data_IF_368347981631
#
_entry.id   IF_368347981631
#
_cell.length_a   1.000
_cell.length_b   1.000
_cell.length_c   1.000
_cell.angle_alpha   90.00
_cell.angle_beta   90.00
_cell.angle_gamma   90.00
#
_symmetry.space_group_name_H-M   'P 1'
#
loop_
_entity.id
_entity.type
_entity.pdbx_description
1 polymer ?
#
# COMPACT_ATOMS: atom_id res chain seq x y z
N UNK A 1 -7.51 1.08 0.03
CA UNK A 1 -7.61 2.22 -1.16
C UNK A 1 -8.69 1.91 -2.12
N UNK A 2 -8.08 0.61 -2.83
CA UNK A 2 -9.24 0.05 -4.32
C UNK A 2 -10.59 -0.04 -3.37
N UNK A 3 -10.99 -0.90 -2.51
CA UNK A 3 -11.98 -0.65 -2.04
C UNK A 3 -12.89 0.52 -1.82
N UNK A 4 -12.22 0.96 -0.51
CA UNK A 4 -13.11 2.62 -0.57
C UNK A 4 -13.21 3.47 -1.44
N UNK A 5 -12.60 3.02 -3.08
CA UNK A 5 -13.34 3.89 -4.11
C UNK A 5 -13.86 2.84 -5.28
N UNK A 6 -14.64 1.61 -4.21
CA UNK A 6 -15.94 0.73 -4.95
C UNK A 6 -15.04 0.31 -6.47
N UNK A 7 -13.86 0.27 -6.33
CA UNK A 7 -12.95 -0.39 -7.78
C UNK A 7 -12.45 -1.93 -7.12
N UNK A 8 -12.40 -2.54 -8.41
CA UNK A 8 -12.26 -4.11 -8.36
C UNK A 8 -11.20 -4.32 -7.51
N UNK A 9 -10.32 -5.30 -6.55
CA UNK A 9 -9.11 -5.81 -6.68
C UNK A 9 -7.83 -5.66 -7.28
N UNK A 10 -6.69 -5.27 -7.56
CA UNK A 10 -5.93 -5.33 -8.25
C UNK A 10 -5.66 -7.05 -8.63
N UNK A 11 -5.07 -6.93 -10.19
CA UNK A 11 -4.55 -8.08 -10.66
C UNK A 11 -5.41 -8.39 -12.12
N UNK A 12 -5.16 -9.37 -12.99
CA UNK A 12 -3.74 -9.79 -12.84
C UNK A 12 -2.50 -8.58 -12.90
N UNK A 13 -1.80 -9.45 -12.18
CA UNK A 13 -0.87 -8.58 -12.56
C UNK A 13 0.39 -8.53 -13.83
N UNK A 14 0.87 -7.73 -14.17
CA UNK A 14 1.35 -7.20 -15.18
C UNK A 14 2.64 -7.10 -15.15
N UNK A 15 3.99 -6.72 -16.37
CA UNK A 15 5.23 -6.48 -16.69
C UNK A 15 5.19 -4.83 -16.62
N UNK A 16 6.13 -4.06 -15.89
CA UNK A 16 6.28 -3.03 -15.81
C UNK A 16 6.29 -1.90 -17.06
N UNK A 17 4.99 -1.22 -16.84
CA UNK A 17 5.37 0.10 -17.77
C UNK A 17 5.02 1.56 -17.30
N UNK A 18 6.02 2.14 -17.52
CA UNK A 18 5.31 3.66 -16.78
C UNK A 18 4.08 3.83 -17.64
N UNK A 19 3.09 4.71 -17.19
CA UNK A 19 2.12 5.14 -18.11
C UNK A 19 2.89 6.54 -18.22
N UNK A 20 2.49 6.99 -19.68
CA UNK A 20 2.86 8.27 -20.45
C UNK A 20 1.67 9.07 -19.81
N UNK A 21 1.76 10.32 -20.21
CA UNK A 21 0.67 11.57 -19.75
C UNK A 21 -0.74 11.33 -21.09
N UNK A 22 -0.27 10.98 -21.96
CA UNK A 22 -1.45 10.63 -22.97
C UNK A 22 -2.51 9.70 -22.82
N UNK A 23 -1.79 8.21 -22.17
CA UNK A 23 -2.23 7.27 -21.74
C UNK A 23 -3.31 7.64 -20.47
N UNK A 24 -2.55 8.43 -19.18
CA UNK A 24 -3.12 8.88 -17.95
C UNK A 24 -4.64 9.93 -18.86
N UNK A 25 -4.12 10.88 -19.53
CA UNK A 25 -5.00 11.74 -19.75
C UNK A 25 -6.01 10.87 -20.79
N UNK A 26 -5.94 10.46 -21.76
CA UNK A 26 -6.72 9.16 -22.61
C UNK A 26 -7.50 8.03 -21.64
N UNK A 27 -7.22 7.43 -20.54
CA UNK A 27 -7.96 7.00 -19.50
C UNK A 27 -9.20 7.03 -19.39
N UNK A 28 -10.10 6.16 -20.02
CA UNK A 28 -11.65 6.52 -20.41
C UNK A 28 -12.61 5.68 -19.08
N UNK A 29 -12.17 4.89 -18.07
CA UNK A 29 -12.63 5.27 -16.43
C UNK A 29 -11.75 5.62 -15.60
N UNK A 30 -12.12 5.71 -14.46
CA UNK A 30 -11.80 6.28 -13.20
C UNK A 30 -10.50 4.84 -12.95
N UNK A 31 -11.06 3.68 -12.55
CA UNK A 31 -10.77 2.12 -12.67
C UNK A 31 -9.03 2.52 -13.59
N UNK A 32 -9.35 2.20 -15.19
CA UNK A 32 -7.96 2.76 -16.01
C UNK A 32 -7.17 3.55 -15.45
N UNK A 33 -7.78 4.86 -14.86
CA UNK A 33 -6.82 6.04 -14.40
C UNK A 33 -6.03 5.48 -12.99
N UNK A 34 -7.40 4.69 -12.22
CA UNK A 34 -6.09 4.30 -11.13
C UNK A 34 -5.35 3.38 -11.40
N UNK A 35 -5.55 2.42 -12.09
CA UNK A 35 -4.54 1.26 -12.67
C UNK A 35 -3.36 1.90 -13.20
N UNK A 36 -3.20 2.63 -13.86
CA UNK A 36 -2.01 3.03 -14.36
C UNK A 36 -1.50 3.99 -13.11
N UNK A 37 -2.17 4.52 -12.08
CA UNK A 37 -1.03 5.52 -11.39
C UNK A 37 -0.54 4.43 -9.96
N UNK A 38 -1.09 3.20 -10.24
CA UNK A 38 -1.02 2.28 -9.08
C UNK A 38 0.12 1.75 -9.64
N UNK A 39 0.60 1.47 -10.91
CA UNK A 39 1.86 1.03 -11.32
C UNK A 39 2.80 1.16 -10.90
N UNK A 40 3.73 0.13 -10.25
CA UNK A 40 5.02 -0.04 -9.54
C UNK A 40 5.96 -0.82 -10.14
N UNK A 41 7.12 -0.31 -10.57
CA UNK A 41 7.95 -1.67 -10.56
C UNK A 41 7.99 -2.69 -9.24
N UNK A 42 7.98 -2.27 -7.99
CA UNK A 42 8.13 -3.23 -7.27
C UNK A 42 6.89 -4.18 -7.25
N UNK A 43 5.73 -3.48 -7.67
CA UNK A 43 4.73 -4.33 -7.83
C UNK A 43 4.36 -4.98 -9.44
N UNK A 44 5.24 -5.18 -10.11
CA UNK A 44 4.93 -5.86 -11.04
C UNK A 44 5.98 -7.87 -11.63
N UNK A 45 5.76 -7.76 -12.79
CA UNK A 45 6.29 -9.06 -13.02
C UNK A 45 7.60 -9.12 -13.30
N UNK A 46 8.41 -8.12 -13.21
CA UNK A 46 9.96 -7.49 -13.27
C UNK A 46 10.49 -7.20 -12.34
N UNK A 47 9.51 -7.74 -10.83
CA UNK A 47 10.65 -7.27 -9.52
C UNK A 47 10.43 -8.56 -9.17
N UNK A 48 12.03 -8.76 -8.78
CA UNK A 48 12.84 -9.79 -8.31
C UNK A 48 12.25 -10.23 -7.02
N UNK A 49 11.69 -9.21 -6.19
CA UNK A 49 10.92 -9.34 -5.07
C UNK A 49 9.54 -9.54 -4.73
N UNK A 50 8.79 -9.24 -6.15
CA UNK A 50 7.58 -9.57 -6.05
C UNK A 50 6.71 -11.12 -6.31
N UNK A 51 6.77 -11.73 -5.31
CA UNK A 51 5.91 -13.41 -6.04
C UNK A 51 4.75 -13.31 -5.70
N UNK A 52 3.77 -12.88 -6.90
CA UNK A 52 2.19 -13.56 -6.86
C UNK A 52 1.76 -14.56 -6.05
N UNK A 53 2.33 -15.69 -6.15
CA UNK A 53 1.92 -16.50 -5.82
C UNK A 53 1.30 -16.71 -3.91
N UNK A 54 2.95 -15.90 -3.81
CA UNK A 54 2.62 -15.71 -2.47
C UNK A 54 2.00 -14.62 -1.64
N UNK A 55 1.04 -13.50 -2.50
CA UNK A 55 0.45 -12.66 -1.80
C UNK A 55 -0.76 -13.27 -1.33
N UNK A 56 -1.65 -14.29 -1.76
CA UNK A 56 -2.77 -14.26 -0.79
C UNK A 56 -2.73 -15.18 0.36
N UNK A 57 -1.53 -16.14 0.74
CA UNK A 57 -1.37 -16.48 1.89
C UNK A 57 -0.47 -15.40 2.61
N UNK A 58 0.29 -14.65 2.44
CA UNK A 58 0.68 -13.12 3.68
C UNK A 58 0.00 -11.87 3.43
N UNK A 59 -1.19 -12.23 2.87
CA UNK A 59 -2.42 -11.16 3.20
C UNK A 59 -3.07 -11.86 4.00
N UNK A 60 -3.19 -12.93 4.07
CA UNK A 60 -4.24 -13.98 5.13
C UNK A 60 -3.26 -14.13 6.81
N UNK A 61 -2.12 -14.31 6.17
CA UNK A 61 -1.19 -14.44 7.48
C UNK A 61 -1.45 -13.08 8.54
N UNK A 62 -1.00 -11.59 7.76
CA UNK A 62 -1.27 -10.33 8.13
C UNK A 62 -2.36 -9.92 8.61
N UNK A 63 -3.83 -10.51 7.67
CA UNK A 63 -5.15 -10.20 8.41
C UNK A 63 -4.96 -11.20 10.02
N UNK A 64 -4.35 -12.18 9.85
CA UNK A 64 -4.57 -12.79 11.63
C UNK A 64 -4.13 -12.24 12.14
N UNK A 65 -3.03 -12.22 12.21
CA UNK A 65 -1.76 -11.54 13.36
C UNK A 65 -1.94 -9.94 13.58
N UNK A 66 -2.50 -9.27 12.82
CA UNK A 66 -3.37 -7.61 13.14
C UNK A 66 -3.99 -7.49 12.29
N UNK A 67 -5.43 -7.76 12.26
CA UNK A 67 -6.62 -7.75 11.83
C UNK A 67 -6.94 -6.21 11.84
N UNK A 68 -6.47 -5.36 12.76
CA UNK A 68 -7.00 -4.52 13.21
C UNK A 68 -6.02 -2.92 12.58
N UNK A 69 -4.98 -3.54 11.43
CA UNK A 69 -4.34 -2.88 10.80
C UNK A 69 -5.48 -2.66 9.33
N UNK A 70 -6.17 -3.38 9.00
CA UNK A 70 -7.10 -3.40 7.45
C UNK A 70 -8.09 -2.71 8.48
N UNK A 71 -8.54 -3.01 9.68
CA UNK A 71 -9.74 -2.33 10.19
C UNK A 71 -9.25 -0.44 10.08
N UNK A 72 -8.23 -0.09 10.20
CA UNK A 72 -7.92 1.18 10.63
C UNK A 72 -8.41 1.87 9.11
N UNK A 73 -7.26 0.83 8.09
CA UNK A 73 -6.87 1.50 6.87
C UNK A 73 -8.02 1.66 6.47
N UNK A 74 -8.98 0.80 6.05
CA UNK A 74 -10.81 0.85 5.57
C UNK A 74 -11.08 1.93 6.35
N UNK A 75 -11.46 2.64 7.57
CA UNK A 75 -11.89 3.53 8.06
C UNK A 75 -11.28 4.78 7.62
N UNK A 76 -10.00 5.00 7.55
CA UNK A 76 -9.25 6.42 7.09
C UNK A 76 -9.33 6.82 5.74
N UNK A 77 -9.70 5.59 4.73
CA UNK A 77 -9.79 5.40 2.86
C UNK A 77 -11.44 6.11 3.33
N UNK A 78 -12.11 5.44 3.58
CA UNK A 78 -13.53 5.44 3.70
C UNK A 78 -13.92 7.10 4.26
N UNK A 79 -12.99 7.59 5.17
CA UNK A 79 -13.53 9.05 5.58
C UNK A 79 -12.73 10.08 4.56
N UNK A 80 -11.82 9.87 4.33
CA UNK A 80 -11.30 10.16 3.02
C UNK A 80 -12.05 10.65 1.85
N UNK A 81 -12.78 10.03 1.30
CA UNK A 81 -13.95 9.23 0.52
C UNK A 81 -14.55 10.11 0.71
N UNK A 82 -15.55 10.11 2.01
CA UNK A 82 -16.38 10.79 2.43
C UNK A 82 -16.41 12.16 2.67
N UNK A 83 -15.51 12.95 3.60
CA UNK A 83 -15.27 14.10 4.15
C UNK A 83 -14.84 15.03 3.21
N UNK A 84 -13.53 14.34 2.66
CA UNK A 84 -12.53 15.53 1.91
C UNK A 84 -12.75 15.50 0.15
N UNK A 85 -13.59 13.98 -0.08
CA UNK A 85 -13.84 14.12 -1.53
C UNK A 85 -15.31 14.09 -1.46
N UNK A 86 -16.22 14.53 -0.62
CA UNK A 86 -17.94 14.18 -0.96
C UNK A 86 -18.56 13.32 -1.19
N UNK A 87 -17.46 12.13 -1.29
CA UNK A 87 -18.62 11.06 -2.07
C UNK A 87 -18.24 10.65 -3.51
N UNK A 88 -17.31 11.95 -4.27
CA UNK A 88 -17.53 11.60 -5.92
C UNK A 88 -16.10 11.49 -5.85
N UNK A 89 -16.36 10.41 -6.74
CA UNK A 89 -14.56 9.82 -7.02
C UNK A 89 -14.92 9.98 -8.77
N UNK A 90 -13.40 11.06 -8.96
CA UNK A 90 -13.17 11.26 -9.86
C UNK A 90 -11.33 10.85 -10.41
N UNK A 91 -10.76 11.73 -11.42
CA UNK A 91 -9.43 11.82 -11.43
C UNK A 91 -8.35 11.95 -10.24
N UNK A 92 -8.98 13.46 -9.97
CA UNK A 92 -8.54 14.24 -8.88
C UNK A 92 -8.79 13.95 -7.68
N UNK A 93 -10.14 12.96 -6.85
CA UNK A 93 -10.33 12.10 -6.17
C UNK A 93 -9.19 11.29 -5.96
N UNK A 94 -8.73 9.97 -7.00
CA UNK A 94 -7.85 9.63 -7.29
C UNK A 94 -6.43 9.77 -6.63
N UNK A 95 -6.02 10.67 -7.86
CA UNK A 95 -4.81 11.66 -6.98
C UNK A 95 -4.55 12.01 -5.68
N UNK A 96 -5.56 12.88 -5.24
CA UNK A 96 -5.66 13.27 -3.56
C UNK A 96 -5.44 11.60 -2.40
N UNK A 97 -6.26 10.51 -2.49
CA UNK A 97 -6.24 9.73 -2.21
C UNK A 97 -4.77 8.80 -2.30
N UNK A 98 -4.18 8.66 -3.18
CA UNK A 98 -2.86 8.03 -3.89
C UNK A 98 -1.81 9.05 -3.06
N UNK A 99 -2.18 10.59 -3.00
CA UNK A 99 -0.98 11.32 -2.24
C UNK A 99 -1.35 10.83 -0.89
N UNK A 100 -2.66 11.26 0.23
CA UNK A 100 -2.90 10.92 1.50
C UNK A 100 -2.37 9.30 1.78
N UNK A 101 -2.61 8.38 1.33
CA UNK A 101 -1.99 7.04 1.01
C UNK A 101 -0.15 7.40 1.35
N UNK A 102 0.64 8.57 -0.06
CA UNK A 102 1.94 8.03 0.29
C UNK A 102 2.96 9.03 1.51
N UNK A 103 2.17 10.25 1.76
CA UNK A 103 2.54 11.36 2.54
C UNK A 103 2.25 11.26 3.96
N UNK A 104 0.54 10.54 4.34
CA UNK A 104 0.16 10.56 5.21
C UNK A 104 0.00 9.33 5.70
N UNK A 105 -0.32 8.32 5.34
CA UNK A 105 0.14 6.90 6.14
C UNK A 105 0.71 5.94 5.57
N UNK A 106 1.50 5.89 4.77
CA UNK A 106 2.93 5.27 4.57
C UNK A 106 4.21 5.71 5.26
N UNK A 107 4.10 6.70 5.22
CA UNK A 107 5.19 7.40 6.46
C UNK A 107 5.08 6.90 7.38
N UNK A 108 3.80 7.30 8.28
CA UNK A 108 3.47 6.76 9.79
C UNK A 108 3.41 5.48 10.13
N UNK A 109 3.14 4.13 8.76
CA UNK A 109 3.14 3.46 9.12
C UNK A 109 4.52 2.80 8.85
N UNK A 110 5.26 3.06 8.12
CA UNK A 110 6.73 2.97 8.29
C UNK A 110 7.84 3.41 9.38
N UNK A 111 7.57 4.65 9.87
CA UNK A 111 8.15 5.30 11.20
C UNK A 111 7.97 4.60 12.10
N UNK A 112 6.84 3.95 12.43
CA UNK A 112 5.97 2.35 14.00
C UNK A 112 6.95 1.63 13.42
N UNK A 113 6.56 0.70 12.11
CA UNK A 113 7.26 -0.28 11.85
C UNK A 113 9.08 -0.56 11.73
N UNK A 114 9.78 1.16 11.26
CA UNK A 114 11.40 1.38 11.92
C UNK A 114 11.26 1.00 13.24
N UNK A 115 10.95 1.86 14.24
CA UNK A 115 10.85 2.34 15.83
C UNK A 115 10.52 0.44 16.65
N UNK A 116 9.82 -0.42 15.90
CA UNK A 116 9.20 -1.54 16.26
C UNK A 116 10.86 -2.68 16.27
N UNK A 117 11.57 -2.24 15.35
CA UNK A 117 12.53 -3.31 14.16
C UNK A 117 13.39 -2.75 15.14
N UNK A 118 13.97 -1.40 15.16
CA UNK A 118 14.79 -0.94 15.85
C UNK A 118 15.09 -1.44 17.28
N UNK A 119 14.10 -1.42 18.10
CA UNK A 119 13.66 -1.84 19.23
C UNK A 119 14.33 -2.83 19.65
N UNK A 120 13.80 -4.00 18.90
CA UNK A 120 14.12 -5.28 18.33
C UNK A 120 15.55 -5.76 17.84
N UNK A 121 15.91 -4.78 17.65
CA UNK A 121 17.65 -4.93 17.03
C UNK A 121 18.28 -4.66 18.00
N UNK A 122 17.89 -3.39 19.42
CA UNK A 122 18.79 -3.38 19.91
C UNK A 122 18.47 -4.11 21.55
N UNK A 123 17.28 -4.89 21.69
CA UNK A 123 16.76 -5.86 22.09
C UNK A 123 18.05 -7.28 21.78
N UNK A 124 18.14 -7.63 20.53
CA UNK A 124 18.87 -8.63 20.25
C UNK A 124 20.20 -8.47 20.45
N UNK A 125 21.12 -7.25 20.17
CA UNK A 125 22.26 -6.99 20.26
C UNK A 125 22.78 -6.80 21.83
N UNK A 126 21.49 -6.58 23.14
CA UNK A 126 21.84 -6.64 24.46
C UNK A 126 22.22 -8.13 25.06
N UNK A 127 20.80 -8.69 24.40
CA UNK A 127 20.91 -9.87 24.81
C UNK A 127 22.11 -10.76 24.10
N UNK A 128 22.61 -11.01 23.06
CA UNK A 128 24.07 -11.50 22.65
C UNK A 128 25.22 -10.71 22.96
N UNK A 129 25.47 -9.83 23.89
CA UNK A 129 26.00 -9.17 25.22
C UNK A 129 26.10 -9.96 26.32
N UNK A 130 24.85 -10.21 26.53
CA UNK A 130 24.24 -11.10 28.16
C UNK A 130 24.86 -11.87 28.10
N UNK A 131 25.13 -12.79 26.64
CA UNK A 131 25.65 -14.22 26.70
C UNK A 131 26.70 -14.44 26.28
N UNK A 132 27.43 -13.54 26.00
CA UNK A 132 28.96 -13.45 25.74
C UNK A 132 29.48 -13.66 24.16
N UNK A 133 28.51 -13.41 23.38
CA UNK A 133 28.58 -13.98 21.80
C UNK A 133 29.17 -12.49 21.02
N UNK A 134 29.29 -11.70 21.93
CA UNK A 134 29.73 -10.30 20.97
C UNK A 134 30.60 -9.42 21.77
#
# INVERSE_FOLDING_TARGET
>A
MRAALGLAPPGPWKHYKEPSEDELSSASSIEEYFELKERSRDRSLDSDYFFEKNLPPAIAFLDRRAPDIRTILKRRFQEIVRVDLGGRIDKKAVDHIIGEYRSGIYSKVDDAIHEIFDETYECWKLNKRLQGEL
#
